data_IF_661709432366
#
_entry.id   IF_661709432366
#
_cell.length_a   1.000
_cell.length_b   1.000
_cell.length_c   1.000
_cell.angle_alpha   90.00
_cell.angle_beta   90.00
_cell.angle_gamma   90.00
#
_symmetry.space_group_name_H-M   'P 1'
#
loop_
_entity.id
_entity.type
_entity.pdbx_description
1 polymer ?
#
# COMPACT_ATOMS: atom_id res chain seq x y z
N UNK A 1 15.59 -17.21 -4.42
CA UNK A 1 14.69 -17.18 -3.76
C UNK A 1 13.40 -16.76 -3.59
N UNK A 2 12.67 -18.04 -3.06
CA UNK A 2 10.85 -17.09 -2.92
C UNK A 2 11.23 -16.41 -1.43
N UNK A 3 9.98 -15.22 -1.83
CA UNK A 3 10.21 -14.28 -0.88
C UNK A 3 9.09 -14.71 0.77
N UNK A 4 9.61 -13.80 1.96
CA UNK A 4 8.66 -14.52 3.21
C UNK A 4 7.64 -14.14 3.09
N UNK A 5 7.06 -15.37 3.50
CA UNK A 5 5.19 -15.52 3.30
C UNK A 5 5.24 -13.45 3.87
N UNK A 6 5.21 -13.57 4.79
CA UNK A 6 4.65 -11.83 5.41
C UNK A 6 5.44 -10.83 4.34
N UNK A 7 5.90 -10.73 3.78
CA UNK A 7 6.40 -10.07 2.91
C UNK A 7 5.54 -10.14 1.64
N UNK A 8 4.93 -11.55 1.10
CA UNK A 8 4.56 -11.54 -0.16
C UNK A 8 3.00 -11.17 0.13
N UNK A 9 2.92 -11.47 1.31
CA UNK A 9 1.15 -10.71 1.73
C UNK A 9 1.07 -9.70 2.18
N UNK A 10 2.43 -8.65 2.47
CA UNK A 10 2.40 -7.26 2.57
C UNK A 10 2.55 -6.43 1.21
N UNK A 11 3.32 -7.08 0.55
CA UNK A 11 3.42 -6.66 -1.06
C UNK A 11 1.86 -6.65 -1.78
N UNK A 12 0.77 -8.02 -1.87
CA UNK A 12 -0.36 -8.00 -1.82
C UNK A 12 -1.13 -7.14 -1.55
N UNK A 13 -1.38 -6.93 -0.10
CA UNK A 13 -1.80 -6.00 0.68
C UNK A 13 -2.15 -4.60 0.07
N UNK A 14 -0.53 -3.97 0.19
CA UNK A 14 -0.15 -2.76 -0.33
C UNK A 14 -0.47 -2.43 -1.64
N UNK A 15 -0.21 -2.94 -2.31
CA UNK A 15 -0.97 -3.33 -3.91
C UNK A 15 -2.13 -2.88 -4.16
N UNK A 16 -3.52 -3.65 -3.23
CA UNK A 16 -4.41 -3.66 -3.07
C UNK A 16 -5.08 -2.48 -2.62
N UNK A 17 -4.67 -2.01 -1.27
CA UNK A 17 -4.80 -0.71 -1.03
C UNK A 17 -4.65 0.76 -1.75
N UNK A 18 -2.92 0.61 -2.46
CA UNK A 18 -2.70 1.53 -3.37
C UNK A 18 -3.50 1.58 -4.67
N UNK A 19 -4.24 0.11 -5.11
CA UNK A 19 -5.17 0.46 -6.52
C UNK A 19 -6.43 0.79 -5.69
N UNK A 20 -7.06 0.61 -4.47
CA UNK A 20 -8.35 1.48 -4.28
C UNK A 20 -8.13 2.54 -4.23
N UNK A 21 -6.88 3.39 -3.56
CA UNK A 21 -6.75 4.95 -3.50
C UNK A 21 -6.75 5.24 -4.61
N UNK A 22 -5.80 4.88 -5.40
CA UNK A 22 -5.67 5.08 -6.44
C UNK A 22 -6.72 5.81 -7.25
N UNK A 23 -7.91 4.72 -7.69
CA UNK A 23 -9.13 5.23 -8.63
C UNK A 23 -9.86 6.16 -7.29
N UNK A 24 -10.22 6.15 -6.20
CA UNK A 24 -10.97 7.22 -5.32
C UNK A 24 -10.27 8.52 -5.43
N UNK A 25 -8.90 8.28 -5.66
CA UNK A 25 -8.73 9.98 -5.37
C UNK A 25 -8.92 11.60 -6.11
N UNK A 26 -9.70 12.43 -5.62
CA UNK A 26 -9.22 13.06 -4.32
C UNK A 26 -9.93 12.48 -3.29
N UNK A 27 -11.48 11.74 -3.28
CA UNK A 27 -12.76 11.36 -2.73
C UNK A 27 -11.98 10.32 -1.93
N UNK A 28 -11.75 10.58 -0.68
CA UNK A 28 -11.20 9.86 0.41
C UNK A 28 -13.04 8.32 0.87
N UNK A 29 -11.97 7.32 1.13
CA UNK A 29 -12.43 6.03 0.88
C UNK A 29 -12.80 4.89 2.60
N UNK A 30 -13.88 4.75 2.87
CA UNK A 30 -13.20 3.79 4.09
C UNK A 30 -13.11 2.44 3.25
N UNK A 31 -11.98 1.68 3.93
CA UNK A 31 -11.71 0.17 3.45
C UNK A 31 -11.12 -0.92 4.42
N UNK A 32 -12.03 -2.09 4.50
CA UNK A 32 -12.39 -2.61 5.29
C UNK A 32 -11.12 -4.12 5.47
N UNK A 33 -10.56 -4.06 6.47
CA UNK A 33 -9.32 -5.49 5.98
C UNK A 33 -9.47 -6.68 5.19
N UNK A 34 -11.53 -6.95 5.06
CA UNK A 34 -11.55 -8.37 4.00
C UNK A 34 -11.49 -7.87 2.62
N UNK A 35 -11.85 -6.54 2.20
CA UNK A 35 -11.48 -5.66 0.67
C UNK A 35 -10.33 -6.02 0.56
N UNK A 36 -8.87 -5.82 1.59
CA UNK A 36 -7.76 -5.81 1.14
C UNK A 36 -7.42 -7.31 0.88
N UNK A 37 -8.13 -8.54 1.80
CA UNK A 37 -7.59 -9.63 1.96
C UNK A 37 -8.55 -10.68 2.32
N UNK A 38 -9.05 -11.65 1.72
CA UNK A 38 -10.19 -12.33 2.10
C UNK A 38 -9.79 -13.16 3.25
N UNK A 39 -8.91 -13.74 3.76
CA UNK A 39 -8.55 -14.85 4.64
C UNK A 39 -8.46 -13.68 5.88
N UNK A 40 -8.22 -11.91 5.83
CA UNK A 40 -8.48 -10.92 6.81
C UNK A 40 -9.66 -10.78 7.34
N UNK A 41 -9.51 -11.66 8.65
CA UNK A 41 -11.29 -11.29 9.66
C UNK A 41 -10.96 -10.87 10.89
N UNK A 42 -12.00 -10.90 11.91
CA UNK A 42 -12.05 -11.31 13.00
C UNK A 42 -12.67 -12.79 13.61
N UNK A 43 -11.72 -13.34 13.97
CA UNK A 43 -11.94 -15.42 14.58
C UNK A 43 -13.44 -14.65 15.29
N UNK A 44 -13.93 -15.89 14.99
CA UNK A 44 -15.14 -15.83 15.98
C UNK A 44 -15.43 -16.74 17.18
N UNK A 45 -13.79 -16.91 17.55
CA UNK A 45 -13.68 -18.32 18.83
C UNK A 45 -12.64 -16.72 19.64
N UNK A 46 -12.55 -16.33 18.74
CA UNK A 46 -11.07 -15.23 19.85
C UNK A 46 -11.72 -14.13 19.99
N UNK A 47 -12.44 -13.17 18.92
CA UNK A 47 -12.91 -11.79 18.59
C UNK A 47 -11.45 -11.15 17.86
N UNK A 48 -10.12 -11.38 17.61
CA UNK A 48 -9.04 -11.41 17.47
C UNK A 48 -9.11 -11.33 16.15
N UNK A 49 -8.05 -10.28 15.45
CA UNK A 49 -7.50 -10.35 13.98
C UNK A 49 -6.79 -12.28 13.47
N UNK A 50 -7.56 -12.59 12.61
CA UNK A 50 -6.85 -13.43 12.11
C UNK A 50 -5.05 -13.04 11.61
N UNK A 51 -4.41 -14.20 11.53
CA UNK A 51 -3.06 -13.70 11.03
C UNK A 51 -2.87 -13.05 9.71
N UNK A 52 -3.68 -13.16 9.50
CA UNK A 52 -3.79 -12.53 7.54
C UNK A 52 -4.47 -11.05 7.86
N UNK A 53 -5.19 -10.97 9.05
CA UNK A 53 -5.88 -9.87 9.35
C UNK A 53 -5.07 -8.86 9.87
N UNK A 54 -3.76 -9.20 10.88
CA UNK A 54 -2.84 -8.86 11.50
C UNK A 54 -1.89 -8.09 10.35
N UNK A 55 -1.40 -8.66 9.69
CA UNK A 55 -0.75 -8.43 8.39
C UNK A 55 -1.15 -7.40 7.23
N UNK A 56 -2.97 -7.62 7.22
CA UNK A 56 -3.56 -6.21 6.71
C UNK A 56 -3.75 -5.27 7.28
N UNK A 57 -4.31 -5.19 8.67
CA UNK A 57 -3.88 -3.89 9.34
C UNK A 57 -2.38 -3.71 9.74
N UNK A 58 -1.68 -4.07 10.06
CA UNK A 58 0.24 -3.53 10.20
C UNK A 58 0.68 -2.65 8.53
N UNK A 59 -0.02 -3.58 7.60
CA UNK A 59 0.18 -2.82 6.35
C UNK A 59 -0.54 -1.32 6.16
N UNK A 60 -1.44 -1.41 6.78
CA UNK A 60 -2.11 0.24 6.63
C UNK A 60 -1.08 1.38 7.82
N UNK A 61 -1.12 1.01 8.75
CA UNK A 61 -0.44 1.47 9.73
C UNK A 61 1.15 1.76 8.73
N UNK A 62 1.58 0.65 8.26
CA UNK A 62 3.21 0.76 8.02
C UNK A 62 3.15 2.09 6.76
N UNK A 63 2.08 1.79 6.10
CA UNK A 63 1.67 2.41 4.61
C UNK A 63 1.54 4.24 4.98
N UNK A 64 0.77 4.22 6.30
CA UNK A 64 0.33 5.54 6.86
C UNK A 64 1.88 6.58 7.73
N UNK A 65 2.55 5.71 8.24
CA UNK A 65 3.65 5.93 9.44
C UNK A 65 4.68 6.23 8.27
N UNK A 66 4.84 5.86 6.78
CA UNK A 66 5.60 6.03 6.04
C UNK A 66 5.68 6.92 4.92
N UNK A 67 3.99 7.55 5.20
CA UNK A 67 3.19 8.85 4.78
C UNK A 67 2.64 8.70 3.38
N UNK A 68 2.70 7.62 2.67
CA UNK A 68 2.00 7.12 1.47
C UNK A 68 0.49 7.19 1.69
N UNK A 69 0.13 7.18 2.22
CA UNK A 69 -1.68 7.30 2.55
C UNK A 69 -1.84 8.02 3.93
N UNK A 70 -3.10 8.63 3.89
CA UNK A 70 -3.94 9.24 5.54
C UNK A 70 -4.71 8.45 5.76
N UNK A 71 -5.27 8.06 6.99
CA UNK A 71 -6.44 7.99 7.07
C UNK A 71 -7.36 8.74 8.51
N UNK A 72 -8.49 9.15 8.93
CA UNK A 72 -9.33 9.57 10.15
C UNK A 72 -9.11 8.86 11.13
N UNK A 73 -10.01 7.65 11.19
CA UNK A 73 -9.76 6.36 11.82
C UNK A 73 -9.76 5.15 11.50
N UNK A 74 -9.08 4.36 12.62
CA UNK A 74 -8.54 3.56 12.62
C UNK A 74 -9.48 2.44 13.69
N UNK A 75 -10.08 1.57 12.55
CA UNK A 75 -11.22 0.32 13.58
C UNK A 75 -10.44 -1.18 13.40
N UNK A 76 -10.71 -1.68 14.40
CA UNK A 76 -10.22 -3.53 14.47
C UNK A 76 -10.18 -3.69 12.79
N UNK A 77 -10.85 -3.70 12.22
CA UNK A 77 -11.57 -4.14 10.91
C UNK A 77 -11.97 -2.87 9.76
N UNK A 78 -11.88 -2.06 10.27
CA UNK A 78 -12.00 -0.76 9.37
C UNK A 78 -11.34 0.64 9.32
N UNK A 79 -10.50 1.22 8.55
CA UNK A 79 -9.85 1.94 8.26
C UNK A 79 -10.94 3.04 7.62
N UNK A 80 -11.61 4.48 8.05
CA UNK A 80 -12.14 5.59 7.22
C UNK A 80 -11.55 6.84 6.69
N UNK A 81 -12.13 6.80 6.19
CA UNK A 81 -11.21 8.52 5.16
C UNK A 81 -10.01 8.12 4.79
N UNK A 82 -10.22 6.84 4.12
CA UNK A 82 -8.37 6.56 3.82
C UNK A 82 -8.42 7.40 2.21
N UNK A 83 -7.13 8.33 2.00
CA UNK A 83 -6.73 8.98 1.28
C UNK A 83 -5.42 9.00 0.59
N UNK A 84 -4.53 8.91 -0.44
CA UNK A 84 -3.44 9.09 -1.10
C UNK A 84 -2.57 10.64 -0.23
N UNK A 85 -1.50 10.41 -0.39
CA UNK A 85 -0.46 12.00 0.27
C UNK A 85 -0.29 12.10 -1.25
N UNK A 86 0.44 13.42 -0.65
CA UNK A 86 1.07 14.08 -2.14
C UNK A 86 2.41 12.67 -2.66
N UNK A 87 2.85 12.41 -1.01
CA UNK A 87 4.55 11.10 -1.35
C UNK A 87 3.50 10.48 -2.78
N UNK A 88 2.13 9.53 -2.04
CA UNK A 88 1.69 8.51 -2.51
C UNK A 88 1.36 8.60 -4.42
N UNK A 89 0.63 9.93 -3.86
CA UNK A 89 0.32 9.89 -5.01
C UNK A 89 1.60 10.29 -6.79
N UNK A 90 2.22 11.02 -6.13
CA UNK A 90 3.80 11.19 -6.77
C UNK A 90 4.61 10.14 -7.23
N UNK A 91 4.28 8.70 -6.18
CA UNK A 91 5.18 7.46 -6.58
C UNK A 91 4.17 6.60 -7.40
N UNK A 92 3.09 6.98 -7.29
CA UNK A 92 2.21 5.96 -8.04
C UNK A 92 2.22 6.72 -9.83
N UNK A 93 2.33 7.87 -9.93
CA UNK A 93 2.73 8.60 -11.26
C UNK A 93 3.66 8.62 -11.77
N UNK A 94 5.03 7.98 -11.44
CA UNK A 94 6.31 7.33 -11.53
C UNK A 94 6.29 6.37 -12.96
N UNK A 95 6.64 6.51 -13.86
CA UNK A 95 6.91 5.48 -14.66
C UNK A 95 7.66 4.39 -14.21
N UNK A 96 8.07 3.43 -14.28
CA UNK A 96 8.65 2.40 -13.67
C UNK A 96 9.96 2.08 -15.78
N UNK A 97 10.79 2.59 -14.70
CA UNK A 97 11.75 2.54 -16.55
C UNK A 97 12.24 0.77 -16.78
N UNK A 98 11.78 0.03 -15.66
CA UNK A 98 11.94 -1.55 -16.08
C UNK A 98 10.92 -1.78 -16.62
N UNK A 99 9.62 -1.34 -16.95
CA UNK A 99 8.66 -1.69 -17.46
C UNK A 99 8.68 -0.99 -18.99
N UNK A 100 8.57 -1.74 -20.12
CA UNK A 100 8.94 -0.88 -21.25
C UNK A 100 7.75 -0.04 -22.22
N UNK A 101 6.99 -0.01 -21.01
CA UNK A 101 5.09 0.57 -21.44
C UNK A 101 5.33 1.90 -20.72
N UNK A 102 4.66 2.95 -21.33
CA UNK A 102 3.97 4.45 -20.68
C UNK A 102 3.41 4.30 -19.68
N UNK A 103 3.51 3.14 -19.18
CA UNK A 103 2.09 3.53 -17.64
C UNK A 103 2.72 3.68 -16.47
N UNK A 104 1.88 4.43 -15.51
CA UNK A 104 2.15 4.97 -13.95
C UNK A 104 2.71 3.54 -13.67
N UNK A 105 3.08 3.77 -12.44
CA UNK A 105 2.92 2.45 -11.16
C UNK A 105 1.67 2.39 -10.97
N UNK A 106 1.03 3.15 -10.76
CA UNK A 106 -0.62 3.00 -10.15
C UNK A 106 -1.51 2.31 -11.52
N UNK A 107 -1.77 2.67 -12.53
CA UNK A 107 -2.23 2.04 -13.72
C UNK A 107 -1.24 0.77 -13.97
N UNK A 108 0.04 0.52 -13.07
CA UNK A 108 0.63 -1.08 -13.33
C UNK A 108 0.11 -1.82 -11.90
N UNK A 109 -0.29 -1.25 -11.54
CA UNK A 109 -0.66 -1.99 -9.78
C UNK A 109 -2.02 -2.38 -9.91
N UNK A 110 -3.03 -0.97 -10.13
CA UNK A 110 -4.40 -1.53 -10.42
C UNK A 110 -4.37 -2.42 -11.31
N UNK A 111 -3.45 -2.50 -12.42
CA UNK A 111 -4.06 -3.55 -13.81
C UNK A 111 -3.63 -4.91 -12.60
N UNK A 112 -2.19 -5.45 -12.56
CA UNK A 112 -1.77 -6.33 -11.87
C UNK A 112 -2.76 -7.14 -10.39
N UNK A 113 -3.16 -6.03 -10.00
CA UNK A 113 -4.42 -6.63 -9.07
C UNK A 113 -5.53 -7.04 -9.66
N UNK A 114 -6.13 -6.22 -10.32
CA UNK A 114 -7.21 -7.01 -11.05
C UNK A 114 -7.23 -8.14 -12.19
N UNK A 115 -5.48 -8.52 -12.15
CA UNK A 115 -5.42 -9.34 -12.86
C UNK A 115 -5.36 -10.65 -12.13
N UNK A 116 -4.85 -10.44 -10.87
CA UNK A 116 -4.37 -11.59 -10.09
C UNK A 116 -3.00 -11.99 -9.85
N UNK A 117 -2.19 -11.38 -10.74
CA UNK A 117 -0.85 -11.35 -11.04
C UNK A 117 0.16 -11.26 -10.26
N UNK A 118 0.11 -12.14 -9.08
CA UNK A 118 0.92 -11.92 -7.83
C UNK A 118 2.46 -11.52 -8.14
N UNK A 119 3.17 -11.76 -9.49
CA UNK A 119 4.75 -11.63 -9.69
C UNK A 119 4.78 -10.51 -10.02
N UNK A 120 3.69 -9.70 -11.01
CA UNK A 120 3.92 -8.11 -11.03
C UNK A 120 3.28 -7.26 -9.98
N UNK A 121 2.30 -7.95 -8.85
CA UNK A 121 1.98 -6.95 -7.87
C UNK A 121 2.98 -6.58 -7.07
N UNK A 122 3.92 -8.03 -6.97
CA UNK A 122 5.33 -7.34 -5.75
C UNK A 122 6.46 -6.89 -6.70
N UNK A 123 6.57 -6.19 -8.32
CA UNK A 123 7.68 -6.04 -8.58
C UNK A 123 6.65 -4.32 -8.76
N UNK A 124 5.46 -4.06 -8.80
CA UNK A 124 5.04 -3.08 -8.98
C UNK A 124 5.31 -1.95 -7.20
N UNK A 125 5.04 -3.19 -6.60
CA UNK A 125 5.16 -2.31 -4.83
C UNK A 125 6.80 -1.83 -4.36
N UNK A 126 7.56 -3.06 -5.18
CA UNK A 126 8.78 -2.90 -4.76
C UNK A 126 9.42 -1.13 -5.45
N UNK A 127 8.99 -1.37 -6.65
CA UNK A 127 9.28 0.25 -7.32
C UNK A 127 8.81 1.61 -6.41
N UNK A 128 7.02 1.30 -5.95
CA UNK A 128 6.73 2.29 -4.97
C UNK A 128 7.51 2.56 -4.13
N UNK A 129 7.94 1.75 -3.17
CA UNK A 129 8.37 1.43 -1.89
C UNK A 129 10.00 2.05 -2.29
N UNK A 130 10.67 1.87 -3.64
CA UNK A 130 12.20 2.72 -3.67
C UNK A 130 11.85 3.68 -4.08
N UNK A 131 10.82 4.16 -5.18
CA UNK A 131 10.72 5.52 -5.44
C UNK A 131 10.04 6.42 -4.47
N UNK A 132 9.52 6.25 -3.62
CA UNK A 132 9.16 7.38 -2.04
C UNK A 132 10.08 7.53 -1.57
N UNK A 133 11.65 6.83 -1.66
CA UNK A 133 12.74 7.15 -0.85
C UNK A 133 13.43 8.27 -1.44
N UNK A 134 13.12 8.70 -2.49
CA UNK A 134 13.34 9.93 -3.26
C UNK A 134 12.88 11.03 -2.43
N UNK A 135 11.82 10.91 -2.33
CA UNK A 135 10.80 11.90 -1.65
C UNK A 135 10.86 11.99 -0.46
N UNK A 136 11.64 11.68 0.21
CA UNK A 136 12.03 11.36 1.98
C UNK A 136 12.70 13.25 2.30
N UNK A 137 12.26 14.18 2.96
CA UNK A 137 13.09 14.97 2.93
C UNK A 137 14.25 15.27 3.56
N UNK A 138 15.43 15.33 2.91
CA UNK A 138 16.67 15.55 4.00
C UNK A 138 16.73 16.22 4.93
N UNK A 139 16.61 16.08 5.70
CA UNK A 139 16.98 16.78 6.83
C UNK A 139 18.58 17.28 6.63
N UNK A 140 19.17 17.96 5.89
CA UNK A 140 19.96 18.63 5.77
C UNK A 140 20.32 19.13 7.16
N UNK A 141 21.39 18.70 7.53
CA UNK A 141 21.90 18.55 8.81
C UNK A 141 23.04 19.80 8.14
N UNK A 142 22.51 21.53 8.22
CA UNK A 142 23.10 22.37 8.26
C UNK A 142 23.51 22.57 9.60
N UNK A 143 24.65 22.28 10.08
CA UNK A 143 25.32 22.73 11.31
C UNK A 143 26.30 23.86 10.39
N UNK A 144 25.96 24.75 10.07
CA UNK A 144 26.98 25.47 9.57
C UNK A 144 27.44 26.13 11.36
N UNK A 145 28.66 25.99 10.84
CA UNK A 145 29.82 26.19 11.11
C UNK A 145 29.98 27.51 12.32
#
# INVERSE_FOLDING_TARGET
MSLPPNIERFNQNAAKIFSLLYESFPVPRSIGIGEIDIDAELSEATGELTPAGEVAHATFIWLEGSGYITFRKNMEVLFTDCVLTAKGLEVLNAIPSSLSTSQTAGEFVSKAVKAGAAESVSSAVKFILAKGIEYVPLVINTVSN
#
